data_IF_176300878777
#
_entry.id   IF_176300878777
#
_cell.length_a   1.000
_cell.length_b   1.000
_cell.length_c   1.000
_cell.angle_alpha   90.00
_cell.angle_beta   90.00
_cell.angle_gamma   90.00
#
_symmetry.space_group_name_H-M   'P 1'
#
loop_
_entity.id
_entity.type
_entity.pdbx_description
1 polymer ?
#
# COMPACT_ATOMS: atom_id res chain seq x y z
N UNK A 1 -7.82 3.20 -9.02
CA UNK A 1 -6.85 1.95 -9.22
C UNK A 1 -5.51 2.72 -8.33
N UNK A 2 -4.90 2.29 -7.25
CA UNK A 2 -3.53 2.28 -6.78
C UNK A 2 -2.34 2.10 -7.52
N UNK A 3 -1.43 3.29 -7.56
CA UNK A 3 -0.13 3.05 -8.27
C UNK A 3 1.23 2.52 -7.05
N UNK A 4 1.24 1.54 -7.28
CA UNK A 4 2.45 0.94 -6.88
C UNK A 4 4.05 1.60 -7.25
N UNK A 5 4.99 1.81 -6.34
CA UNK A 5 6.31 2.56 -7.03
C UNK A 5 7.52 1.79 -5.64
N UNK A 6 8.44 0.99 -6.62
CA UNK A 6 9.18 0.48 -5.16
C UNK A 6 9.98 1.89 -4.99
N UNK A 7 10.12 1.81 -3.76
CA UNK A 7 11.10 3.44 -3.17
C UNK A 7 12.51 2.71 -2.82
N UNK A 8 12.68 1.67 -2.45
CA UNK A 8 13.72 1.36 -1.77
C UNK A 8 13.87 -0.31 -2.13
N UNK A 9 15.06 -0.58 -1.32
CA UNK A 9 14.89 -2.07 -1.26
C UNK A 9 14.21 -2.81 0.07
N UNK A 10 12.98 -3.48 -0.96
CA UNK A 10 11.88 -4.34 -0.71
C UNK A 10 10.59 -3.24 0.50
N UNK A 11 11.49 -1.79 0.02
CA UNK A 11 9.89 -0.70 0.00
C UNK A 11 9.36 -0.52 -1.06
N UNK A 12 7.88 -0.98 -1.09
CA UNK A 12 6.85 -0.17 -1.87
C UNK A 12 5.81 0.62 -1.18
N UNK A 13 5.58 1.89 -2.38
CA UNK A 13 4.26 3.10 -2.18
C UNK A 13 3.75 2.57 -2.01
N UNK A 14 2.66 2.34 -1.81
CA UNK A 14 1.17 2.08 -2.81
C UNK A 14 0.84 3.76 -2.54
N UNK A 15 -0.02 4.38 -3.64
CA UNK A 15 -0.50 5.42 -3.83
C UNK A 15 -1.86 5.46 -4.39
N UNK A 16 -2.69 5.75 -3.43
CA UNK A 16 -4.22 5.84 -4.05
C UNK A 16 -4.67 7.69 -4.12
N UNK A 17 -4.74 8.07 -5.32
CA UNK A 17 -5.21 9.66 -5.30
C UNK A 17 -6.80 9.85 -5.17
N UNK A 18 -7.03 11.00 -3.62
CA UNK A 18 -8.54 10.91 -4.30
C UNK A 18 -8.93 12.35 -4.31
N UNK A 19 -9.89 12.27 -5.37
CA UNK A 19 -9.93 13.62 -6.48
C UNK A 19 -10.24 14.76 -5.25
N UNK A 20 -11.55 14.26 -4.70
CA UNK A 20 -11.90 15.24 -3.86
C UNK A 20 -11.44 16.23 -2.88
N UNK A 21 -10.64 15.42 -2.34
CA UNK A 21 -9.43 16.36 -0.99
C UNK A 21 -8.19 16.75 -2.08
N UNK A 22 -7.94 16.17 -3.46
CA UNK A 22 -6.77 16.58 -3.80
C UNK A 22 -5.38 16.32 -3.41
N UNK A 23 -5.83 15.28 -2.86
CA UNK A 23 -4.44 14.45 -2.01
C UNK A 23 -4.43 12.86 -2.38
N UNK A 24 -3.02 12.79 -2.12
CA UNK A 24 -2.94 10.88 -2.25
C UNK A 24 -3.05 10.75 -1.27
N UNK A 25 -3.32 9.41 -0.40
CA UNK A 25 -2.80 8.63 0.47
C UNK A 25 -2.08 7.64 -0.39
N UNK A 26 -0.87 7.86 1.01
CA UNK A 26 0.36 6.78 0.52
C UNK A 26 0.44 5.76 2.22
N UNK A 27 0.68 4.36 1.47
CA UNK A 27 0.29 3.49 2.24
C UNK A 27 1.85 2.43 2.01
N UNK A 28 2.96 2.35 2.68
CA UNK A 28 3.77 1.55 2.85
C UNK A 28 4.58 0.23 3.01
N UNK A 29 4.53 -0.88 1.65
CA UNK A 29 4.68 -2.06 1.97
C UNK A 29 6.71 -2.03 2.49
N UNK A 30 6.67 -2.89 3.47
CA UNK A 30 8.20 -3.66 4.05
C UNK A 30 8.29 -5.04 3.63
N UNK A 31 8.91 -5.21 2.56
CA UNK A 31 8.32 -6.85 2.69
C UNK A 31 10.10 -7.93 2.74
N UNK A 32 10.48 -7.42 3.88
CA UNK A 32 11.87 -8.14 5.11
C UNK A 32 11.36 -9.19 5.56
N UNK A 33 12.16 -9.49 6.26
CA UNK A 33 11.81 -11.19 7.04
C UNK A 33 10.80 -10.69 8.05
N UNK A 34 10.29 -10.12 9.19
CA UNK A 34 9.19 -9.37 9.32
C UNK A 34 8.45 -8.40 8.51
N UNK A 35 7.42 -8.35 7.56
CA UNK A 35 6.88 -8.04 6.87
C UNK A 35 6.05 -6.65 7.61
N UNK A 36 5.73 -5.71 7.24
CA UNK A 36 5.09 -4.46 7.55
C UNK A 36 4.33 -3.81 6.82
N UNK A 37 2.88 -3.02 6.91
CA UNK A 37 1.98 -2.45 6.78
C UNK A 37 2.35 -1.11 7.17
N UNK A 38 2.90 -0.15 6.95
CA UNK A 38 2.79 0.89 7.61
C UNK A 38 1.55 2.35 7.15
N UNK A 39 0.58 2.22 7.34
CA UNK A 39 -1.05 2.83 7.44
C UNK A 39 -1.89 2.12 6.41
N UNK A 40 -2.63 1.70 6.69
CA UNK A 40 -3.84 0.90 5.73
C UNK A 40 -5.00 1.57 5.25
N UNK A 41 -4.75 3.08 5.49
CA UNK A 41 -5.68 3.95 4.91
C UNK A 41 -6.83 3.51 5.44
N UNK A 42 -8.41 4.08 4.58
CA UNK A 42 -9.28 4.69 5.83
C UNK A 42 -10.35 3.08 5.08
N UNK A 43 -11.63 2.61 5.48
CA UNK A 43 -12.04 1.96 5.69
C UNK A 43 -12.63 1.77 4.00
N UNK A 44 -13.29 2.81 3.73
CA UNK A 44 -13.27 2.82 1.36
C UNK A 44 -12.30 2.36 0.98
N UNK A 45 -11.34 2.11 1.08
CA UNK A 45 -9.64 1.95 0.64
C UNK A 45 -9.79 0.59 0.93
N UNK A 46 -9.90 -0.13 1.57
CA UNK A 46 -9.60 -1.54 2.55
C UNK A 46 -9.45 -2.21 0.73
N UNK A 47 -10.33 -2.94 -0.16
CA UNK A 47 -9.96 -3.64 -1.34
C UNK A 47 -9.01 -2.99 -1.87
N UNK A 48 -8.77 -1.57 -2.35
CA UNK A 48 -8.12 -1.34 -3.05
C UNK A 48 -6.53 -0.96 -3.04
N UNK A 49 -6.34 -1.49 -1.20
CA UNK A 49 -5.49 -1.42 -0.22
C UNK A 49 -4.81 -2.77 -0.05
N UNK A 50 -5.76 -3.42 0.04
CA UNK A 50 -5.43 -5.14 -0.26
C UNK A 50 -4.82 -5.44 -1.28
N UNK A 51 -5.56 -5.42 -2.59
CA UNK A 51 -5.08 -5.66 -3.76
C UNK A 51 -3.71 -5.46 -4.51
N UNK A 52 -3.62 -4.36 -3.45
CA UNK A 52 -2.11 -3.56 -3.98
C UNK A 52 -1.20 -4.22 -3.19
N UNK A 53 -1.33 -4.44 -2.05
CA UNK A 53 -0.28 -4.67 -1.20
C UNK A 53 -0.05 -6.48 -1.54
N UNK A 54 -1.20 -7.07 -2.28
CA UNK A 54 -1.22 -8.82 -2.66
C UNK A 54 -0.06 -8.99 -3.98
N UNK A 55 -0.01 -7.43 -4.84
CA UNK A 55 0.75 -7.75 -6.13
C UNK A 55 2.38 -7.85 -5.47
N UNK A 56 2.47 -7.31 -4.02
CA UNK A 56 3.99 -7.10 -3.44
C UNK A 56 4.09 -8.13 -2.30
N UNK A 57 3.71 -8.82 -1.92
CA UNK A 57 3.69 -9.91 -1.14
C UNK A 57 2.24 -10.22 -0.83
N UNK A 58 2.15 -11.84 -0.23
CA UNK A 58 0.99 -12.21 0.25
C UNK A 58 0.32 -11.67 1.48
N UNK A 59 -0.78 -11.08 1.88
CA UNK A 59 -1.22 -10.32 2.61
C UNK A 59 -1.90 -11.48 4.08
N UNK A 60 -1.53 -12.78 3.81
CA UNK A 60 -1.47 -13.05 5.32
C UNK A 60 0.01 -13.18 5.81
N UNK A 61 0.90 -12.63 5.26
CA UNK A 61 2.11 -12.30 6.11
C UNK A 61 2.04 -11.45 7.09
N UNK A 62 1.34 -10.34 6.66
CA UNK A 62 1.41 -8.98 7.50
C UNK A 62 0.87 -9.26 8.89
#
# INVERSE_FOLDING_TARGET
MARIDQVGDSIYRISVFAPEKRICFNQFVIDDERPALVHTGMYPMYEEVRTAVSQVLDPSRL
#
